data_IF_032040261604
#
_entry.id   IF_032040261604
#
_cell.length_a   1.000
_cell.length_b   1.000
_cell.length_c   1.000
_cell.angle_alpha   90.00
_cell.angle_beta   90.00
_cell.angle_gamma   90.00
#
_symmetry.space_group_name_H-M   'P 1'
#
loop_
_entity.id
_entity.type
_entity.pdbx_description
1 polymer ?
#
# COMPACT_ATOMS: atom_id res chain seq x y z
N UNK A 1 -15.80 -15.53 18.30
CA UNK A 1 -16.80 -14.53 18.47
C UNK A 1 -17.01 -14.10 17.48
N UNK A 2 -17.98 -14.39 16.81
CA UNK A 2 -18.72 -13.55 15.73
C UNK A 2 -19.67 -12.25 16.54
N UNK A 3 -19.34 -11.15 16.03
CA UNK A 3 -20.04 -10.28 15.78
C UNK A 3 -21.26 -9.34 14.99
N UNK A 4 -22.62 -9.69 14.69
CA UNK A 4 -23.54 -9.29 13.59
C UNK A 4 -23.39 -8.01 13.72
N UNK A 5 -23.17 -7.27 12.65
CA UNK A 5 -23.79 -6.04 12.46
C UNK A 5 -24.75 -6.11 10.81
N UNK A 6 -26.00 -5.27 11.30
CA UNK A 6 -27.11 -5.20 10.63
C UNK A 6 -26.87 -4.08 9.81
N UNK A 7 -27.48 -4.36 8.06
CA UNK A 7 -27.58 -3.88 7.21
C UNK A 7 -28.38 -3.15 7.43
N UNK A 8 -28.78 -1.69 7.53
CA UNK A 8 -29.96 -1.27 7.04
C UNK A 8 -30.01 -0.61 5.28
N UNK A 9 -30.34 -1.74 4.63
CA UNK A 9 -30.77 -1.59 3.66
C UNK A 9 -32.16 -1.63 3.50
N UNK A 10 -32.95 -0.49 2.55
CA UNK A 10 -34.11 -0.93 1.93
C UNK A 10 -34.49 -1.88 1.31
N UNK A 11 -34.38 -2.95 1.52
CA UNK A 11 -34.25 -4.62 1.17
C UNK A 11 -32.66 -5.27 1.50
N UNK A 12 -32.92 -6.18 2.05
CA UNK A 12 -32.17 -7.81 1.84
C UNK A 12 -31.22 -7.45 2.28
N UNK A 13 -30.55 -7.97 3.80
CA UNK A 13 -29.84 -9.43 4.37
C UNK A 13 -29.26 -10.28 3.49
N UNK A 14 -28.24 -10.24 4.13
CA UNK A 14 -27.70 -11.28 4.85
C UNK A 14 -25.87 -11.36 5.24
N UNK A 15 -25.63 -12.00 6.42
CA UNK A 15 -24.34 -12.47 6.87
C UNK A 15 -23.07 -12.83 6.26
N UNK A 16 -21.99 -12.56 6.12
CA UNK A 16 -20.75 -13.07 4.98
C UNK A 16 -21.22 -13.56 3.98
N UNK A 17 -20.91 -13.22 2.83
CA UNK A 17 -21.08 -13.17 1.77
C UNK A 17 -21.01 -12.96 0.38
N UNK A 18 -19.87 -12.40 -0.28
CA UNK A 18 -20.17 -11.57 -1.40
C UNK A 18 -20.93 -10.69 -1.73
N UNK A 19 -20.62 -9.46 -1.86
CA UNK A 19 -21.88 -8.40 -2.10
C UNK A 19 -21.75 -8.21 -3.76
N UNK A 20 -22.51 -9.12 -4.37
CA UNK A 20 -22.59 -9.57 -5.69
C UNK A 20 -24.03 -9.30 -6.33
N UNK A 21 -24.16 -7.60 -6.75
CA UNK A 21 -26.03 -6.83 -6.94
C UNK A 21 -25.01 -6.06 -8.67
N UNK A 22 -25.90 -6.51 -9.52
CA UNK A 22 -26.18 -6.30 -10.59
C UNK A 22 -27.65 -5.01 -10.65
N UNK A 23 -27.17 -3.83 -9.66
CA UNK A 23 -28.48 -2.87 -9.91
C UNK A 23 -27.32 -1.48 -9.78
N UNK A 24 -28.05 -0.73 -10.69
CA UNK A 24 -28.01 1.19 -10.94
C UNK A 24 -27.79 1.52 -9.53
N UNK A 25 -26.86 2.17 -8.31
CA UNK A 25 -26.80 2.88 -7.27
C UNK A 25 -26.62 1.83 -5.91
N UNK A 26 -25.79 1.57 -5.72
CA UNK A 26 -25.44 0.72 -4.57
C UNK A 26 -24.61 1.64 -3.44
N UNK A 27 -25.15 1.60 -2.29
CA UNK A 27 -24.48 2.49 -1.03
C UNK A 27 -24.22 1.44 -0.33
N UNK A 28 -22.90 1.25 -0.17
CA UNK A 28 -21.78 0.36 0.68
C UNK A 28 -21.13 0.70 1.84
N UNK A 29 -22.36 1.28 2.60
CA UNK A 29 -21.72 2.19 4.01
C UNK A 29 -21.67 1.78 5.17
N UNK A 30 -20.66 2.25 6.39
CA UNK A 30 -20.59 1.80 7.77
C UNK A 30 -20.49 0.04 8.05
N UNK A 31 -19.75 -0.34 7.12
CA UNK A 31 -20.07 -1.46 7.75
C UNK A 31 -18.25 -2.17 7.99
N UNK A 32 -18.47 -2.81 8.52
CA UNK A 32 -17.24 -4.01 9.39
C UNK A 32 -16.91 -5.16 8.44
N UNK A 33 -16.09 -5.54 7.31
CA UNK A 33 -15.60 -6.25 6.74
C UNK A 33 -14.33 -7.13 6.87
N UNK A 34 -13.92 -7.15 8.31
CA UNK A 34 -12.54 -7.85 8.59
C UNK A 34 -12.25 -9.39 8.82
N UNK A 35 -11.13 -9.38 9.17
CA UNK A 35 -11.07 -11.02 9.45
C UNK A 35 -11.29 -11.94 8.38
N UNK A 36 -11.81 -11.82 7.29
CA UNK A 36 -12.01 -12.64 6.35
C UNK A 36 -11.22 -13.14 5.80
N UNK A 37 -11.52 -14.57 5.14
CA UNK A 37 -10.72 -15.88 4.65
C UNK A 37 -10.52 -15.43 3.03
N UNK A 38 -10.72 -13.91 1.94
CA UNK A 38 -10.95 -13.47 0.96
C UNK A 38 -11.05 -12.15 0.97
N UNK A 39 -11.63 -11.13 0.60
CA UNK A 39 -11.41 -10.42 0.07
C UNK A 39 -12.37 -9.71 1.35
N UNK A 40 -12.53 -8.69 1.79
CA UNK A 40 -13.53 -7.85 2.40
C UNK A 40 -15.17 -7.49 1.94
N UNK A 41 -14.18 -6.52 1.05
CA UNK A 41 -15.58 -5.96 0.36
C UNK A 41 -15.16 -6.58 -1.43
N UNK A 42 -16.15 -6.85 -1.63
CA UNK A 42 -15.75 -7.29 -3.50
C UNK A 42 -17.03 -6.33 -4.05
N UNK A 43 -17.15 -6.10 -5.00
CA UNK A 43 -17.62 -5.50 -6.44
C UNK A 43 -17.72 -6.45 -7.53
N UNK A 44 -18.30 -6.86 -8.08
CA UNK A 44 -17.69 -7.57 -9.29
C UNK A 44 -18.81 -7.56 -10.78
N UNK A 45 -18.49 -7.21 -11.67
CA UNK A 45 -19.24 -7.28 -13.04
C UNK A 45 -20.38 -6.15 -13.22
N UNK A 46 -20.18 -4.92 -14.67
CA UNK A 46 -20.95 -4.00 -14.70
C UNK A 46 -21.85 -3.47 -13.64
N UNK A 47 -21.28 -3.07 -12.31
CA UNK A 47 -21.47 -1.86 -11.96
C UNK A 47 -20.97 -1.23 -12.14
N UNK A 48 -22.47 0.00 -12.08
CA UNK A 48 -22.38 1.45 -11.81
C UNK A 48 -22.60 2.33 -11.10
N UNK A 49 -21.95 3.12 -11.01
CA UNK A 49 -22.58 4.60 -10.00
C UNK A 49 -22.51 3.82 -8.63
N UNK A 50 -21.75 3.16 -7.85
CA UNK A 50 -21.80 2.40 -6.75
C UNK A 50 -21.01 3.75 -5.58
N UNK A 51 -21.32 3.96 -4.63
CA UNK A 51 -20.26 4.41 -3.67
C UNK A 51 -20.00 3.44 -2.65
N UNK A 52 -18.56 3.09 -2.26
CA UNK A 52 -18.78 2.28 -1.34
C UNK A 52 -17.22 3.30 -0.30
N UNK A 53 -18.23 3.74 1.13
CA UNK A 53 -17.70 4.99 1.70
C UNK A 53 -17.72 4.66 3.26
N UNK A 54 -16.88 5.10 4.29
CA UNK A 54 -16.66 4.88 5.65
C UNK A 54 -16.66 3.37 5.85
N UNK A 55 -16.16 2.17 5.39
CA UNK A 55 -16.18 1.16 5.81
C UNK A 55 -14.62 0.40 6.73
N UNK A 56 -14.41 -0.46 7.21
CA UNK A 56 -13.92 -0.78 8.13
C UNK A 56 -13.38 -2.60 6.82
N UNK A 57 -12.76 -2.31 6.04
CA UNK A 57 -12.24 -3.98 5.52
C UNK A 57 -10.73 -4.51 5.65
N UNK A 58 -10.64 -4.37 7.04
CA UNK A 58 -9.02 -4.51 7.01
C UNK A 58 -8.92 -6.14 7.70
N UNK A 59 -7.81 -6.51 7.55
CA UNK A 59 -6.91 -7.79 7.77
C UNK A 59 -7.47 -9.02 7.62
N UNK A 60 -8.03 -8.90 5.84
CA UNK A 60 -8.56 -9.93 4.99
C UNK A 60 -7.04 -10.14 4.44
N UNK A 61 -7.83 -11.88 4.57
CA UNK A 61 -6.87 -12.90 4.17
C UNK A 61 -6.23 -12.51 2.10
N UNK A 62 -7.17 -11.76 1.48
CA UNK A 62 -6.20 -11.16 0.30
C UNK A 62 -6.61 -9.58 0.39
N UNK A 63 -7.25 -8.60 0.01
CA UNK A 63 -7.59 -7.34 -0.25
C UNK A 63 -8.60 -7.15 0.43
N UNK A 64 -8.43 -6.00 1.02
CA UNK A 64 -9.73 -5.04 1.54
C UNK A 64 -10.68 -5.02 0.59
N UNK A 65 -10.42 -3.79 -0.13
CA UNK A 65 -11.42 -3.85 -1.27
C UNK A 65 -11.76 -4.13 -2.39
N UNK A 66 -12.03 -4.98 -2.95
CA UNK A 66 -11.80 -5.54 -4.39
C UNK A 66 -12.74 -5.46 -5.73
N UNK A 67 -12.08 -4.43 -6.25
CA UNK A 67 -13.44 -4.24 -7.77
C UNK A 67 -12.67 -4.39 -8.91
N UNK A 68 -13.70 -5.21 -9.73
CA UNK A 68 -13.37 -6.19 -10.83
C UNK A 68 -14.45 -6.18 -11.87
N UNK A 69 -14.21 -5.57 -13.26
CA UNK A 69 -15.22 -5.23 -14.47
C UNK A 69 -16.20 -4.05 -13.75
N UNK A 70 -15.71 -3.03 -13.25
CA UNK A 70 -16.84 -1.94 -12.92
C UNK A 70 -16.50 -0.71 -13.44
N UNK A 71 -17.27 0.24 -13.81
CA UNK A 71 -16.95 1.38 -13.91
C UNK A 71 -17.83 3.05 -12.71
N UNK A 72 -17.35 3.86 -12.86
CA UNK A 72 -17.75 4.73 -11.96
C UNK A 72 -17.83 4.46 -10.30
N UNK A 73 -17.16 4.02 -9.83
CA UNK A 73 -17.38 3.57 -8.77
C UNK A 73 -16.53 4.64 -7.64
N UNK A 74 -17.13 5.17 -6.61
CA UNK A 74 -16.59 6.13 -5.66
C UNK A 74 -16.34 4.88 -4.44
N UNK A 75 -14.93 5.48 -3.97
CA UNK A 75 -14.26 4.68 -3.17
C UNK A 75 -14.00 5.08 -2.08
N UNK A 76 -14.40 5.86 -1.06
CA UNK A 76 -14.44 7.27 -0.18
C UNK A 76 -14.20 6.66 0.92
N UNK A 77 -13.33 7.24 2.04
CA UNK A 77 -13.13 7.24 3.45
C UNK A 77 -13.13 5.73 3.88
N UNK A 78 -12.77 4.86 3.39
CA UNK A 78 -12.55 3.47 3.70
C UNK A 78 -10.93 3.59 4.67
N UNK A 79 -11.03 2.10 5.42
CA UNK A 79 -9.85 1.46 6.27
C UNK A 79 -9.84 0.36 5.59
N UNK A 80 -8.52 0.28 5.14
CA UNK A 80 -8.27 -1.24 4.26
C UNK A 80 -7.01 -1.48 5.06
N UNK A 81 -6.88 -1.71 6.23
CA UNK A 81 -5.34 -1.74 6.51
C UNK A 81 -4.68 -3.56 6.87
N UNK A 82 -3.92 -3.67 6.81
CA UNK A 82 -3.05 -4.99 7.30
C UNK A 82 -3.99 -6.37 6.16
N UNK A 83 -4.18 -6.18 5.13
CA UNK A 83 -4.52 -7.45 4.46
C UNK A 83 -3.74 -8.04 4.22
N UNK A 84 -3.45 -9.31 3.53
CA UNK A 84 -2.38 -10.00 2.87
C UNK A 84 -1.68 -9.54 1.84
N UNK A 85 -2.84 -9.26 1.38
CA UNK A 85 -2.71 -8.61 -0.53
C UNK A 85 -2.69 -7.15 -0.57
N UNK A 86 -3.38 -6.78 -0.84
CA UNK A 86 -3.59 -5.02 -0.78
C UNK A 86 -4.49 -4.14 -0.31
N UNK A 87 -4.45 -3.23 0.04
CA UNK A 87 -5.63 -2.38 0.30
C UNK A 87 -6.92 -2.04 -0.21
N UNK A 88 -7.01 -1.88 -1.56
CA UNK A 88 -7.46 -1.65 -2.55
C UNK A 88 -7.00 -1.96 -3.66
N UNK A 89 -7.84 -2.50 -4.33
CA UNK A 89 -7.36 -3.36 -5.97
C UNK A 89 -8.86 -2.90 -6.82
N UNK A 90 -8.48 -2.54 -8.28
CA UNK A 90 -9.14 -2.31 -9.35
C UNK A 90 -8.64 -3.24 -10.09
N UNK A 91 -9.35 -4.26 -10.93
CA UNK A 91 -8.97 -5.09 -12.31
C UNK A 91 -10.11 -5.14 -13.33
N UNK A 92 -9.94 -4.64 -14.34
CA UNK A 92 -10.63 -4.27 -15.70
C UNK A 92 -11.22 -3.50 -15.61
N UNK A 93 -11.50 -2.42 -14.22
CA UNK A 93 -12.45 -1.01 -14.08
C UNK A 93 -11.45 -0.08 -14.48
N UNK A 94 -12.41 1.00 -14.86
CA UNK A 94 -12.29 1.93 -15.57
C UNK A 94 -12.84 3.41 -14.98
N UNK A 95 -12.31 4.18 -15.02
CA UNK A 95 -13.11 5.59 -14.72
C UNK A 95 -13.41 5.39 -13.13
N UNK A 96 -12.98 5.01 -12.01
CA UNK A 96 -13.04 5.01 -10.77
C UNK A 96 -12.50 5.94 -10.00
N UNK A 97 -12.93 6.56 -8.54
CA UNK A 97 -12.61 7.98 -7.99
C UNK A 97 -12.06 6.69 -6.72
N UNK A 98 -11.15 6.86 -6.19
CA UNK A 98 -10.15 6.51 -4.82
C UNK A 98 -9.68 7.54 -4.10
N UNK A 99 -10.69 8.07 -2.88
CA UNK A 99 -10.31 9.17 -2.28
C UNK A 99 -10.52 9.65 -0.45
N UNK A 100 -9.49 9.56 0.20
CA UNK A 100 -9.80 10.07 1.76
C UNK A 100 -9.76 8.57 2.30
N UNK A 101 -9.18 7.27 1.84
CA UNK A 101 -8.92 6.13 2.16
C UNK A 101 -7.72 6.37 3.03
N UNK A 102 -8.05 5.16 3.90
CA UNK A 102 -6.95 4.47 4.53
C UNK A 102 -6.29 2.93 4.46
N UNK A 103 -5.16 3.14 3.64
CA UNK A 103 -4.72 1.69 2.77
C UNK A 103 -3.46 1.08 3.64
N UNK A 104 -2.92 1.21 4.85
CA UNK A 104 -1.83 1.09 5.46
C UNK A 104 -1.08 -0.56 5.51
N UNK A 105 -0.13 -0.65 5.79
CA UNK A 105 0.55 -1.90 6.29
C UNK A 105 0.01 -3.45 4.82
N UNK A 106 0.09 -3.01 3.58
CA UNK A 106 -0.55 -3.66 2.98
C UNK A 106 0.97 -4.17 1.96
N UNK A 107 0.29 -5.32 0.69
CA UNK A 107 1.26 -4.97 -0.02
C UNK A 107 1.77 -3.85 -1.20
N UNK A 108 0.39 -3.43 -1.46
CA UNK A 108 -0.07 -2.34 -2.06
C UNK A 108 -0.75 -1.60 -1.62
N UNK A 109 -1.19 -0.45 -1.57
CA UNK A 109 -2.00 0.30 -0.89
C UNK A 109 -2.89 0.78 -1.52
N UNK A 110 -2.90 0.90 -2.69
CA UNK A 110 -3.55 0.33 -3.96
C UNK A 110 -2.78 0.16 -5.02
N UNK A 111 -3.76 -1.07 -5.89
CA UNK A 111 -3.66 -2.11 -7.27
C UNK A 111 -3.85 -1.75 -8.28
N UNK A 112 -3.67 -1.50 -9.42
CA UNK A 112 -4.65 -1.51 -10.43
C UNK A 112 -3.83 -2.57 -11.58
N UNK A 113 -4.97 -3.65 -12.11
CA UNK A 113 -5.04 -4.12 -13.51
C UNK A 113 -5.97 -4.33 -14.42
N UNK A 114 -5.06 -3.38 -15.81
CA UNK A 114 -5.82 -3.38 -16.92
C UNK A 114 -6.73 -2.37 -16.31
N UNK A 115 -6.60 -1.57 -15.80
CA UNK A 115 -7.74 -0.50 -15.29
C UNK A 115 -7.37 1.32 -15.51
N UNK A 116 -7.65 1.90 -16.43
CA UNK A 116 -7.87 3.40 -16.72
C UNK A 116 -8.65 4.23 -16.38
N UNK A 117 -7.64 5.42 -16.42
CA UNK A 117 -8.58 6.83 -16.24
C UNK A 117 -9.12 6.95 -14.89
N UNK A 118 -8.60 6.11 -13.70
CA UNK A 118 -9.29 6.11 -12.68
C UNK A 118 -8.43 7.62 -12.11
N UNK A 119 -9.15 7.99 -10.90
CA UNK A 119 -8.28 9.06 -9.89
C UNK A 119 -8.32 8.43 -8.38
N UNK A 120 -6.93 8.78 -7.83
CA UNK A 120 -6.60 7.82 -6.38
C UNK A 120 -5.81 9.29 -5.98
N UNK A 121 -6.74 9.89 -5.46
CA UNK A 121 -6.71 11.03 -4.53
C UNK A 121 -6.59 10.90 -2.64
N UNK A 122 -5.61 12.34 -2.41
CA UNK A 122 -5.79 12.02 -0.55
C UNK A 122 -6.00 11.44 0.01
N UNK A 123 -5.40 10.26 -0.19
CA UNK A 123 -5.20 8.78 0.11
C UNK A 123 -3.89 8.76 1.14
N UNK A 124 -4.31 7.65 2.06
CA UNK A 124 -3.04 7.64 3.70
C UNK A 124 -2.38 5.99 3.31
N UNK A 125 -1.46 5.90 2.53
CA UNK A 125 -0.52 4.57 2.15
C UNK A 125 0.39 4.04 2.96
N UNK A 126 0.45 4.18 3.78
CA UNK A 126 1.91 4.12 4.80
C UNK A 126 2.13 2.69 4.98
N UNK A 127 3.45 2.19 5.21
CA UNK A 127 3.97 0.74 5.71
C UNK A 127 3.46 0.13 4.28
N UNK A 128 2.98 0.51 3.80
CA UNK A 128 3.05 -0.82 2.65
C UNK A 128 4.03 -1.15 1.62
N UNK A 129 4.11 -2.12 0.83
CA UNK A 129 5.60 -3.01 0.57
C UNK A 129 6.14 -1.80 -0.99
N UNK A 130 4.34 -1.26 -1.46
CA UNK A 130 4.43 -0.18 -2.92
C UNK A 130 3.31 0.68 -1.86
N UNK A 131 3.87 1.56 -2.38
CA UNK A 131 2.37 2.89 -2.53
C UNK A 131 1.21 2.23 -2.99
N UNK A 132 1.60 2.43 -4.57
CA UNK A 132 0.50 1.93 -5.42
C UNK A 132 1.48 1.44 -6.64
N UNK A 133 1.01 0.26 -7.12
CA UNK A 133 1.36 -0.21 -8.28
C UNK A 133 -0.17 -0.25 -9.34
N UNK A 134 0.86 -0.24 -10.85
CA UNK A 134 -0.04 -0.02 -11.76
C UNK A 134 0.42 -1.41 -12.79
N UNK A 135 -0.52 -2.09 -13.42
CA UNK A 135 0.05 -2.79 -14.31
C UNK A 135 -1.13 -2.65 -15.59
N UNK A 136 -0.27 -2.99 -16.79
CA UNK A 136 -1.43 -2.45 -18.35
C UNK A 136 -2.88 -1.57 -17.81
N UNK A 137 -2.47 -0.44 -17.39
CA UNK A 137 -3.35 0.50 -17.00
C UNK A 137 -2.34 2.13 -17.29
N UNK A 138 -3.22 2.87 -18.11
CA UNK A 138 -3.24 4.10 -18.55
C UNK A 138 -3.89 4.80 -17.97
N UNK A 139 -3.43 6.22 -18.29
CA UNK A 139 -3.69 7.71 -17.73
C UNK A 139 -4.85 7.65 -16.66
N UNK A 140 -4.11 6.94 -15.40
CA UNK A 140 -4.64 7.21 -14.08
C UNK A 140 -3.92 7.86 -13.47
N UNK A 141 -4.35 8.55 -12.48
CA UNK A 141 -4.20 10.15 -11.81
C UNK A 141 -3.90 9.82 -10.36
N UNK A 142 -2.73 9.32 -9.53
CA UNK A 142 -2.15 10.24 -8.57
C UNK A 142 -1.74 11.14 -8.05
N UNK A 143 -2.64 12.15 -6.98
CA UNK A 143 -2.31 13.29 -6.44
C UNK A 143 -3.09 13.43 -4.87
N UNK A 144 -1.87 14.24 -3.86
CA UNK A 144 -2.20 14.53 -2.60
C UNK A 144 -2.51 12.93 -2.21
N UNK A 145 -1.74 12.12 -2.24
CA UNK A 145 -1.51 10.56 -1.80
C UNK A 145 -0.32 10.46 -0.50
N UNK A 146 -0.04 10.41 0.73
CA UNK A 146 0.76 10.52 1.66
C UNK A 146 1.54 8.52 1.44
N UNK A 147 2.43 8.55 1.01
CA UNK A 147 3.45 7.43 0.51
C UNK A 147 4.59 7.31 1.88
N UNK A 148 4.57 6.46 2.93
CA UNK A 148 5.75 5.87 3.67
C UNK A 148 5.95 4.15 3.65
N UNK A 149 7.14 4.13 2.97
CA UNK A 149 7.47 2.30 2.88
C UNK A 149 7.69 2.46 4.12
N UNK A 150 8.26 0.93 4.34
CA UNK A 150 8.23 0.47 6.00
C UNK A 150 9.66 0.60 6.28
N UNK A 151 9.35 0.81 7.37
CA UNK A 151 11.33 1.35 7.85
C UNK A 151 11.78 -0.20 7.42
N UNK A 152 12.65 -0.04 6.97
CA UNK A 152 13.58 -1.55 6.67
C UNK A 152 14.67 -0.93 7.35
N UNK A 153 15.46 -1.98 8.52
CA UNK A 153 16.57 -1.77 9.38
C UNK A 153 17.60 -1.42 8.25
N UNK A 154 18.38 -0.46 7.88
CA UNK A 154 19.38 -0.11 6.92
C UNK A 154 20.35 -1.17 7.68
N UNK A 155 21.04 -1.85 6.32
CA UNK A 155 22.15 -2.83 6.27
C UNK A 155 23.24 -2.10 6.84
N UNK A 156 22.94 -2.77 8.17
CA UNK A 156 24.43 -2.08 8.42
C UNK A 156 26.08 -2.24 7.58
N UNK A 157 26.91 -1.32 7.55
CA UNK A 157 28.25 -1.06 6.82
C UNK A 157 28.57 -2.70 6.48
N UNK A 158 28.52 -2.70 5.10
CA UNK A 158 28.67 -4.27 4.72
C UNK A 158 30.20 -4.62 5.32
N UNK A 159 30.55 -5.07 6.15
CA UNK A 159 31.72 -6.23 6.31
C UNK A 159 33.19 -5.93 5.93
N UNK A 160 33.04 -5.91 4.37
CA UNK A 160 33.96 -5.81 3.83
C UNK A 160 34.27 -4.33 3.25
N UNK A 161 33.29 -3.45 3.37
CA UNK A 161 33.31 -2.15 3.21
C UNK A 161 34.19 -1.45 4.36
N UNK A 162 33.48 -1.74 5.96
CA UNK A 162 33.99 -1.29 6.90
C UNK A 162 35.34 -2.34 7.08
N UNK A 163 35.86 -3.23 6.38
CA UNK A 163 37.20 -3.19 6.53
C UNK A 163 37.87 -2.65 5.41
N UNK A 164 38.12 -2.59 4.82
CA UNK A 164 38.59 -1.64 3.60
C UNK A 164 38.82 0.17 4.26
N UNK A 165 37.20 0.35 4.78
CA UNK A 165 37.92 1.29 5.45
C UNK A 165 38.84 1.83 6.84
N UNK A 166 38.86 0.47 7.54
CA UNK A 166 39.59 0.65 8.56
C UNK A 166 41.22 0.24 8.26
N UNK A 167 40.78 -0.33 7.23
CA UNK A 167 42.25 -0.92 6.72
C UNK A 167 43.38 0.45 6.03
N UNK A 168 42.65 1.22 4.98
CA UNK A 168 42.64 2.32 4.09
C UNK A 168 43.36 2.95 5.70
N UNK A 169 42.36 3.56 6.52
CA UNK A 169 42.60 4.33 8.05
C UNK A 169 43.81 3.68 8.96
N UNK A 170 44.29 2.71 8.76
CA UNK A 170 45.21 2.33 9.36
C UNK A 170 46.44 2.55 8.83
N UNK A 171 46.60 1.99 7.26
CA UNK A 171 47.37 1.91 5.90
C UNK A 171 47.69 3.48 6.25
N UNK A 172 47.40 4.55 5.71
CA UNK A 172 47.50 6.05 5.73
C UNK A 172 48.21 6.99 7.16
N UNK A 173 48.01 6.10 8.16
CA UNK A 173 47.97 6.69 9.34
C UNK A 173 49.37 6.02 9.81
N UNK A 174 49.63 5.04 9.28
CA UNK A 174 51.67 4.12 9.34
C UNK A 174 52.47 4.91 8.78
N UNK A 175 51.74 4.93 7.29
CA UNK A 175 52.69 5.91 6.27
C UNK A 175 52.94 7.17 6.76
N UNK A 176 51.94 7.85 7.38
CA UNK A 176 52.16 9.19 7.68
C UNK A 176 53.54 8.77 9.12
N UNK A 177 52.85 7.94 9.86
CA UNK A 177 54.15 8.17 10.99
C UNK A 177 55.73 7.80 10.72
N UNK A 178 55.59 7.18 9.11
CA UNK A 178 56.88 6.72 8.99
C UNK A 178 57.03 7.71 7.94
N UNK A 179 56.46 8.64 7.94
CA UNK A 179 57.56 10.24 7.04
C UNK A 179 57.58 10.94 8.01
N UNK A 180 56.61 11.19 9.17
CA UNK A 180 57.38 12.13 10.19
C UNK A 180 58.23 11.78 10.32
N UNK A 181 58.90 10.53 10.94
CA UNK A 181 60.26 10.22 11.49
C UNK A 181 61.13 10.20 11.08
N UNK A 182 60.86 9.68 9.21
CA UNK A 182 62.03 10.09 8.59
C UNK A 182 62.48 11.37 8.27
N UNK A 183 61.69 12.51 8.73
CA UNK A 183 61.74 13.76 8.21
C UNK A 183 62.31 14.27 9.89
N UNK A 184 62.07 13.61 10.88
CA UNK A 184 62.54 14.23 12.27
C UNK A 184 64.09 13.55 12.37
N UNK A 185 64.35 12.29 11.46
CA UNK A 185 65.93 11.82 11.67
C UNK A 185 66.66 12.70 10.60
N UNK A 186 66.37 12.91 9.71
CA UNK A 186 67.25 14.38 8.55
C UNK A 186 67.36 15.50 9.19
N UNK A 187 67.04 15.70 10.27
CA UNK A 187 67.13 17.11 10.75
C UNK A 187 67.99 17.24 11.86
N UNK A 188 68.87 15.81 12.20
CA UNK A 188 69.59 15.60 13.07
C UNK A 188 71.00 15.30 12.49
N UNK A 189 71.11 15.40 11.37
CA UNK A 189 72.42 15.50 10.36
C UNK A 189 72.61 16.62 9.91
#
# INVERSE_FOLDING_TARGET
>A
MKVFYRIRNRQTNTTTRRIKQNITYNVITGNTASFNNLSGISLSTNSDEVLISNNDASNNEEHGIFVYGCTNVAIVSNTANNNKMNGITLDTSDGNFIYSNTANGNVNGTNLLSSNNNIIAGNTFLNNIYCYNETNSNNNLFYDNICTAPITPSPGLDPFILGLIIGLAIGLGALAAVVILSLVRGRKE
#
